data_IF_775956045662
#
_entry.id   IF_775956045662
#
_cell.length_a   1.000
_cell.length_b   1.000
_cell.length_c   1.000
_cell.angle_alpha   90.00
_cell.angle_beta   90.00
_cell.angle_gamma   90.00
#
_symmetry.space_group_name_H-M   'P 1'
#
loop_
_entity.id
_entity.type
_entity.pdbx_description
1 polymer ?
#
# COMPACT_ATOMS: atom_id res chain seq x y z
N UNK A 1 34.52 40.65 24.20
CA UNK A 1 33.42 39.86 24.28
C UNK A 1 32.07 39.86 23.12
N UNK A 2 31.98 38.55 22.07
CA UNK A 2 31.67 39.44 20.94
C UNK A 2 29.80 39.04 20.65
N UNK A 3 29.08 40.15 20.97
CA UNK A 3 27.71 40.27 21.66
C UNK A 3 26.90 39.63 20.29
N UNK A 4 27.83 39.40 19.23
CA UNK A 4 27.29 39.28 18.04
C UNK A 4 27.13 37.85 17.79
N UNK A 5 27.67 36.81 18.32
CA UNK A 5 27.47 35.41 18.19
C UNK A 5 25.92 34.57 18.74
N UNK A 6 25.23 35.51 19.50
CA UNK A 6 23.77 35.15 20.00
C UNK A 6 22.92 35.62 19.00
N UNK A 7 23.05 36.50 18.19
CA UNK A 7 22.66 36.68 16.39
C UNK A 7 22.92 35.54 15.81
N UNK A 8 24.03 35.09 15.43
CA UNK A 8 24.11 33.97 14.81
C UNK A 8 23.82 33.16 15.25
N UNK A 9 23.23 32.59 16.55
CA UNK A 9 22.94 31.09 16.10
C UNK A 9 21.74 31.37 16.20
N UNK A 10 20.84 32.44 16.39
CA UNK A 10 19.58 32.29 16.28
C UNK A 10 19.03 32.33 14.43
N UNK A 11 20.01 32.96 14.38
CA UNK A 11 19.85 33.20 12.21
C UNK A 11 20.00 31.80 12.07
N UNK A 12 20.52 30.95 12.34
CA UNK A 12 21.50 29.38 12.08
C UNK A 12 20.18 28.49 12.66
N UNK A 13 19.84 28.60 13.99
CA UNK A 13 18.64 28.17 14.38
C UNK A 13 17.41 28.43 13.71
N UNK A 14 16.75 29.31 13.24
CA UNK A 14 15.89 30.08 12.43
C UNK A 14 16.03 29.50 10.70
N UNK A 15 17.19 29.10 10.45
CA UNK A 15 17.38 28.91 9.16
C UNK A 15 17.39 27.19 9.45
N UNK A 16 17.43 26.13 10.06
CA UNK A 16 17.48 25.01 10.15
C UNK A 16 16.04 24.41 10.47
N UNK A 17 15.22 25.42 11.14
CA UNK A 17 14.03 24.81 11.58
C UNK A 17 12.82 25.75 10.34
N UNK A 18 13.63 25.89 9.14
CA UNK A 18 13.36 26.67 7.73
C UNK A 18 13.08 25.92 6.61
N UNK A 19 14.03 25.47 6.87
CA UNK A 19 14.73 24.55 5.79
C UNK A 19 14.27 22.62 6.36
N UNK A 20 13.97 22.30 7.65
CA UNK A 20 13.27 21.62 7.99
C UNK A 20 11.84 21.67 7.62
N UNK A 21 11.35 22.62 7.62
CA UNK A 21 9.34 22.22 7.86
C UNK A 21 9.69 22.78 6.00
N UNK A 22 10.25 23.50 5.22
CA UNK A 22 10.23 23.51 3.51
C UNK A 22 10.63 21.89 3.38
N UNK A 23 11.65 21.35 3.53
CA UNK A 23 12.21 19.25 3.34
C UNK A 23 10.33 19.06 3.81
N UNK A 24 9.66 19.09 5.10
CA UNK A 24 8.53 18.71 5.64
C UNK A 24 7.23 19.06 4.67
N UNK A 25 7.31 20.47 4.41
CA UNK A 25 6.48 20.47 2.87
C UNK A 25 6.21 20.00 1.70
N UNK A 26 7.68 19.97 1.21
CA UNK A 26 8.08 19.05 -0.13
C UNK A 26 7.63 17.54 0.10
N UNK A 27 8.12 17.30 0.93
CA UNK A 27 7.68 15.51 1.26
C UNK A 27 6.19 15.56 1.38
N UNK A 28 5.74 15.88 1.96
CA UNK A 28 3.91 16.06 2.47
C UNK A 28 3.40 16.19 1.29
N UNK A 29 3.66 17.27 0.73
CA UNK A 29 2.96 17.98 -0.82
C UNK A 29 3.13 16.82 -1.88
N UNK A 30 4.29 16.42 -1.96
CA UNK A 30 4.81 15.18 -2.87
C UNK A 30 3.41 14.23 -2.81
N UNK A 31 3.44 13.47 -1.72
CA UNK A 31 2.85 12.23 -1.14
C UNK A 31 1.18 12.80 -1.03
N UNK A 32 0.49 14.14 -0.90
CA UNK A 32 -0.32 14.13 -1.21
C UNK A 32 -0.89 14.35 -2.25
N UNK A 33 0.07 14.80 -3.75
CA UNK A 33 -0.65 14.80 -4.38
C UNK A 33 -0.23 13.48 -5.49
N UNK A 34 0.85 12.61 -5.30
CA UNK A 34 0.67 11.37 -5.43
C UNK A 34 -0.71 10.94 -5.11
N UNK A 35 -1.66 10.83 -4.07
CA UNK A 35 -2.44 10.31 -3.49
C UNK A 35 -4.28 11.34 -4.05
N UNK A 36 -3.65 12.35 -4.41
CA UNK A 36 -4.79 13.38 -5.34
C UNK A 36 -4.66 12.26 -7.15
N UNK A 37 -3.48 12.63 -7.30
CA UNK A 37 -3.04 11.52 -9.14
C UNK A 37 -4.08 10.56 -8.79
N UNK A 38 -3.38 9.72 -7.79
CA UNK A 38 -4.44 8.05 -7.99
C UNK A 38 -6.12 8.45 -7.52
N UNK A 39 -5.84 9.25 -6.85
CA UNK A 39 -7.82 9.77 -6.92
C UNK A 39 -8.44 10.03 -8.00
N UNK A 40 -7.54 10.60 -8.81
CA UNK A 40 -7.97 11.41 -9.89
C UNK A 40 -8.28 10.03 -11.57
N UNK A 41 -6.94 9.52 -10.72
CA UNK A 41 -7.23 8.13 -12.22
C UNK A 41 -8.24 7.35 -11.66
N UNK A 42 -8.79 7.24 -10.76
CA UNK A 42 -10.07 6.36 -10.21
C UNK A 42 -11.05 7.15 -10.39
N UNK A 43 -11.46 8.37 -10.21
CA UNK A 43 -12.34 9.44 -10.54
C UNK A 43 -12.31 9.40 -12.37
N UNK A 44 -11.80 9.11 -13.12
CA UNK A 44 -11.52 9.30 -14.28
C UNK A 44 -12.05 7.57 -14.36
N UNK A 45 -12.12 6.51 -14.41
CA UNK A 45 -12.23 5.29 -14.23
C UNK A 45 -14.18 5.49 -14.00
N UNK A 46 -14.43 6.09 -12.59
CA UNK A 46 -15.81 6.05 -12.64
C UNK A 46 -16.82 7.46 -13.25
N UNK A 47 -15.90 8.05 -14.16
CA UNK A 47 -16.60 9.02 -15.10
C UNK A 47 -16.61 8.12 -16.39
N UNK A 48 -15.97 7.05 -16.23
CA UNK A 48 -15.97 5.81 -17.88
C UNK A 48 -17.04 4.89 -17.58
N UNK A 49 -17.65 4.85 -16.23
CA UNK A 49 -18.98 4.31 -15.64
C UNK A 49 -20.28 4.98 -15.86
N UNK A 50 -19.62 5.44 -17.24
CA UNK A 50 -21.22 6.21 -17.69
C UNK A 50 -22.66 4.52 -17.69
N UNK A 51 -23.51 5.37 -17.08
CA UNK A 51 -24.46 4.00 -17.01
C UNK A 51 -24.99 3.25 -17.89
N UNK A 52 -24.91 3.79 -19.25
CA UNK A 52 -25.29 3.30 -20.55
C UNK A 52 -24.43 2.09 -20.99
N UNK A 53 -23.74 1.85 -20.89
CA UNK A 53 -22.05 0.60 -21.41
C UNK A 53 -22.31 -0.72 -20.23
N UNK A 54 -23.04 -0.88 -19.89
CA UNK A 54 -22.66 -2.52 -19.31
C UNK A 54 -23.18 -3.68 -20.08
N UNK A 55 -22.32 -4.28 -21.08
CA UNK A 55 -21.88 -5.57 -21.95
C UNK A 55 -22.82 -6.49 -20.13
N UNK A 56 -23.26 -7.39 -20.25
CA UNK A 56 -23.27 -8.46 -19.20
C UNK A 56 -22.15 -9.32 -19.35
N UNK A 57 -20.88 -8.63 -18.68
CA UNK A 57 -19.81 -9.53 -18.40
C UNK A 57 -20.05 -10.69 -16.89
N UNK A 58 -20.30 -12.02 -16.81
CA UNK A 58 -20.64 -12.56 -15.61
C UNK A 58 -19.84 -12.43 -14.94
N UNK A 59 -20.14 -11.45 -13.30
CA UNK A 59 -20.03 -10.95 -12.55
C UNK A 59 -18.96 -11.98 -11.64
N UNK A 60 -17.46 -12.47 -11.90
CA UNK A 60 -16.67 -13.17 -10.92
C UNK A 60 -17.07 -13.08 -9.44
N UNK A 61 -17.91 -13.95 -8.76
CA UNK A 61 -18.50 -13.48 -7.71
C UNK A 61 -16.87 -13.80 -6.49
N UNK A 62 -15.75 -13.64 -7.26
CA UNK A 62 -14.97 -13.78 -6.00
C UNK A 62 -14.20 -12.25 -5.99
N UNK A 63 -14.54 -11.38 -6.57
CA UNK A 63 -14.48 -9.58 -6.85
C UNK A 63 -14.98 -8.85 -5.83
N UNK A 64 -14.47 -8.49 -4.65
CA UNK A 64 -15.16 -8.14 -4.13
C UNK A 64 -15.86 -6.52 -4.35
N UNK A 65 -17.05 -6.03 -4.76
CA UNK A 65 -17.55 -4.71 -5.29
C UNK A 65 -16.82 -3.82 -4.14
N UNK A 66 -16.44 -2.51 -4.79
CA UNK A 66 -16.03 -1.44 -4.04
C UNK A 66 -17.20 -0.96 -2.98
N UNK A 67 -17.09 -0.98 -1.44
CA UNK A 67 -18.37 -0.39 -0.76
C UNK A 67 -18.91 -1.48 0.19
N UNK A 68 -18.97 -3.12 -0.65
CA UNK A 68 -19.05 -4.03 -0.18
C UNK A 68 -18.51 -4.27 1.53
N UNK A 69 -17.44 -3.58 1.45
CA UNK A 69 -17.68 -3.48 3.07
C UNK A 69 -17.85 -3.24 4.30
N UNK A 70 -18.86 -1.94 3.59
CA UNK A 70 -19.72 -1.48 4.90
C UNK A 70 -20.88 -1.85 4.99
N UNK A 71 -21.12 -2.99 4.60
CA UNK A 71 -22.50 -3.39 4.56
C UNK A 71 -22.48 -5.38 4.59
N UNK A 72 -20.87 -5.36 5.06
CA UNK A 72 -20.77 -6.97 5.00
C UNK A 72 -21.20 -7.30 6.42
N UNK A 73 -21.28 -8.57 6.71
CA UNK A 73 -21.69 -9.06 8.02
C UNK A 73 -20.20 -9.38 8.47
N UNK A 74 -20.12 -9.13 9.95
CA UNK A 74 -18.70 -9.16 10.74
C UNK A 74 -18.27 -10.79 10.32
N UNK A 75 -18.63 -11.73 10.37
CA UNK A 75 -18.49 -13.35 10.22
C UNK A 75 -17.60 -13.38 9.06
N UNK A 76 -18.49 -12.82 7.81
CA UNK A 76 -18.11 -12.76 6.24
C UNK A 76 -16.69 -12.23 6.14
N UNK A 77 -16.88 -11.02 6.60
CA UNK A 77 -15.47 -10.25 6.56
C UNK A 77 -13.89 -10.98 7.24
N UNK A 78 -14.28 -11.84 8.44
CA UNK A 78 -13.58 -12.22 9.41
C UNK A 78 -13.14 -13.67 8.64
N UNK A 79 -13.45 -14.40 7.84
CA UNK A 79 -13.28 -15.52 6.96
C UNK A 79 -11.92 -14.88 5.83
N UNK A 80 -13.08 -13.83 5.08
CA UNK A 80 -12.32 -13.34 3.68
C UNK A 80 -10.60 -12.83 4.61
N UNK A 81 -10.76 -12.49 5.93
CA UNK A 81 -9.45 -11.84 6.28
C UNK A 81 -9.05 -12.60 6.52
N UNK A 82 -9.07 -14.00 7.18
CA UNK A 82 -8.58 -15.13 7.41
C UNK A 82 -7.65 -15.23 6.29
N UNK A 83 -8.74 -15.90 5.09
CA UNK A 83 -8.24 -16.30 3.95
C UNK A 83 -7.25 -15.81 3.19
N UNK A 84 -7.10 -14.29 3.00
CA UNK A 84 -6.28 -13.67 2.77
C UNK A 84 -4.56 -13.86 3.36
N UNK A 85 -4.48 -13.79 4.82
CA UNK A 85 -3.84 -13.79 5.45
C UNK A 85 -2.80 -15.18 5.49
N UNK A 86 -3.43 -16.36 5.07
CA UNK A 86 -3.30 -17.47 4.79
C UNK A 86 -2.96 -17.77 3.55
N UNK A 87 -3.44 -16.84 2.48
CA UNK A 87 -2.66 -16.54 0.94
C UNK A 87 -1.08 -15.89 0.79
N UNK A 88 -1.34 -14.86 1.93
CA UNK A 88 0.11 -13.61 1.83
C UNK A 88 1.42 -15.06 2.30
N UNK A 89 0.77 -15.91 3.43
CA UNK A 89 1.66 -16.57 3.97
C UNK A 89 1.95 -18.04 3.16
N UNK A 90 1.26 -18.21 2.03
CA UNK A 90 1.35 -19.14 1.64
C UNK A 90 2.46 -18.61 0.14
N UNK A 91 1.93 -17.38 -0.35
CA UNK A 91 3.11 -16.98 -1.38
C UNK A 91 4.59 -16.57 -1.26
N UNK A 92 4.25 -16.36 0.03
CA UNK A 92 5.60 -16.09 1.04
C UNK A 92 6.43 -17.59 1.15
N UNK A 93 6.02 -18.73 1.64
CA UNK A 93 6.89 -19.70 1.02
C UNK A 93 6.71 -20.33 -0.18
N UNK A 94 5.79 -20.40 -0.97
CA UNK A 94 5.94 -20.82 -2.20
C UNK A 94 7.23 -19.80 -2.90
N UNK A 95 7.57 -18.47 -2.71
CA UNK A 95 8.62 -17.77 -3.33
C UNK A 95 9.77 -18.13 -2.47
N UNK A 96 9.91 -18.31 -1.17
CA UNK A 96 11.34 -19.56 -0.42
C UNK A 96 11.87 -20.41 -1.09
N UNK A 97 10.55 -21.22 -1.56
CA UNK A 97 10.58 -22.95 -2.28
C UNK A 97 11.37 -22.27 -3.37
N UNK A 98 10.83 -22.08 -4.27
CA UNK A 98 11.13 -21.12 -5.43
C UNK A 98 12.50 -20.91 -5.56
N UNK A 99 13.03 -19.75 -4.96
CA UNK A 99 14.20 -19.24 -4.60
C UNK A 99 15.19 -20.72 -4.56
N UNK A 100 15.01 -21.52 -3.71
CA UNK A 100 15.38 -22.55 -3.26
C UNK A 100 16.14 -23.47 -4.01
N UNK A 101 15.01 -24.23 -5.16
CA UNK A 101 14.61 -24.85 -6.19
C UNK A 101 15.66 -24.51 -7.33
N UNK A 102 15.89 -22.65 -7.50
CA UNK A 102 16.71 -22.21 -8.25
C UNK A 102 18.03 -22.45 -8.30
N UNK A 103 17.90 -22.34 -6.84
CA UNK A 103 19.38 -22.66 -6.11
C UNK A 103 20.31 -23.96 -6.58
N UNK A 104 19.36 -24.80 -6.57
CA UNK A 104 19.93 -26.52 -6.46
C UNK A 104 19.62 -27.10 -5.39
N UNK A 105 19.20 -25.98 -3.81
CA UNK A 105 19.64 -26.00 -2.35
C UNK A 105 18.37 -27.19 -2.14
N UNK A 106 18.74 -28.74 -1.74
CA UNK A 106 17.93 -29.46 -0.72
C UNK A 106 16.43 -29.16 -0.28
N UNK A 107 15.05 -28.92 -0.21
CA UNK A 107 14.57 -28.40 0.19
C UNK A 107 14.09 -29.21 1.72
N UNK A 108 13.88 -28.52 2.89
CA UNK A 108 13.91 -29.58 4.21
C UNK A 108 12.55 -30.30 4.22
N UNK A 109 12.74 -31.50 4.25
CA UNK A 109 11.31 -32.79 4.09
C UNK A 109 10.03 -32.32 5.07
N UNK A 110 9.87 -31.32 6.11
CA UNK A 110 8.97 -31.09 6.26
C UNK A 110 8.59 -29.64 5.59
N UNK A 111 8.83 -29.23 4.41
CA UNK A 111 8.51 -28.37 3.33
C UNK A 111 7.25 -29.31 2.41
N UNK A 112 7.91 -30.43 2.19
CA UNK A 112 7.37 -31.43 1.10
C UNK A 112 6.08 -31.76 1.86
N UNK A 113 5.08 -31.47 1.27
CA UNK A 113 3.35 -31.95 1.28
C UNK A 113 3.99 -33.19 1.02
N UNK A 114 4.02 -34.26 1.91
CA UNK A 114 3.29 -35.84 2.16
C UNK A 114 1.79 -36.26 2.37
N UNK A 115 0.98 -36.10 1.14
CA UNK A 115 -0.52 -36.44 1.25
C UNK A 115 0.05 -37.61 0.09
#
# INVERSE_FOLDING_TARGET
MPWWSWILIWVALVAVALLFYVLLGIRLFRQFMATVKDLGAAGEKLGHLNPIDLPDEPADPARALPGSAVFASPAVMRHDYEASKWARREERRGRRVQRKKDRGQPQALGDLDFT
#
